data_IF_828639296754
#
_entry.id   IF_828639296754
#
_cell.length_a   1.000
_cell.length_b   1.000
_cell.length_c   1.000
_cell.angle_alpha   90.00
_cell.angle_beta   90.00
_cell.angle_gamma   90.00
#
_symmetry.space_group_name_H-M   'P 1'
#
loop_
_entity.id
_entity.type
_entity.pdbx_description
1 polymer ?
#
# COMPACT_ATOMS: atom_id res chain seq x y z
N UNK A 1 -55.16 21.24 28.70
CA UNK A 1 -54.77 21.35 30.33
C UNK A 1 -53.17 20.20 30.35
N UNK A 2 -51.91 21.06 30.59
CA UNK A 2 -51.35 21.59 32.20
C UNK A 2 -51.01 19.89 32.02
N UNK A 3 -49.59 19.84 32.04
CA UNK A 3 -48.54 20.23 32.47
C UNK A 3 -47.00 19.40 31.83
N UNK A 4 -45.86 20.60 31.56
CA UNK A 4 -44.56 19.71 31.21
C UNK A 4 -43.75 19.55 32.85
N UNK A 5 -43.32 18.34 32.70
CA UNK A 5 -41.85 18.57 33.89
C UNK A 5 -40.73 17.91 32.83
N UNK A 6 -39.56 18.30 33.22
CA UNK A 6 -37.96 17.50 32.97
C UNK A 6 -36.98 17.53 33.45
N UNK A 7 -36.56 16.62 33.73
CA UNK A 7 -34.77 16.71 34.67
C UNK A 7 -34.05 15.62 33.74
N UNK A 8 -33.42 16.06 32.81
CA UNK A 8 -31.53 16.03 32.92
C UNK A 8 -30.73 14.94 33.32
N UNK A 9 -29.66 14.60 32.48
CA UNK A 9 -28.41 13.57 32.74
C UNK A 9 -27.64 14.21 33.93
N UNK A 10 -26.64 13.39 34.68
CA UNK A 10 -25.41 13.58 35.35
C UNK A 10 -24.35 12.90 34.78
N UNK A 11 -23.22 13.44 34.08
CA UNK A 11 -22.18 12.71 33.88
C UNK A 11 -21.40 13.58 34.91
N UNK A 12 -20.47 12.27 35.41
CA UNK A 12 -19.41 12.45 36.44
C UNK A 12 -18.12 11.81 35.86
N UNK A 13 -17.16 12.60 35.53
CA UNK A 13 -15.71 12.86 35.13
C UNK A 13 -14.91 12.66 36.37
N UNK A 14 -14.13 11.44 36.63
CA UNK A 14 -13.40 11.58 38.11
C UNK A 14 -11.53 11.92 37.38
N UNK A 15 -11.37 13.22 37.47
CA UNK A 15 -10.17 13.24 37.69
C UNK A 15 -9.35 12.79 38.36
N UNK A 16 -8.16 12.35 38.16
CA UNK A 16 -6.88 12.12 39.14
C UNK A 16 -6.13 12.72 38.99
N UNK A 17 -5.91 13.75 40.00
CA UNK A 17 -4.55 14.19 40.18
C UNK A 17 -3.53 13.67 40.67
N UNK A 18 -2.32 13.81 40.04
CA UNK A 18 -1.13 13.24 40.66
C UNK A 18 -0.70 14.29 42.02
N UNK A 19 -0.66 13.78 43.28
CA UNK A 19 0.01 14.55 44.24
C UNK A 19 1.20 13.33 44.96
N UNK A 20 2.46 13.94 45.32
CA UNK A 20 3.26 12.87 45.48
C UNK A 20 3.56 13.16 47.07
N UNK A 21 3.68 12.44 48.02
CA UNK A 21 4.08 11.99 49.25
C UNK A 21 3.55 10.33 50.27
N UNK A 22 5.11 10.16 50.14
CA UNK A 22 5.71 9.00 51.23
C UNK A 22 4.30 7.62 51.98
N UNK A 23 4.79 6.70 51.58
CA UNK A 23 5.19 5.97 52.00
C UNK A 23 4.42 5.19 52.89
N UNK A 24 3.55 4.41 53.34
CA UNK A 24 2.85 3.36 54.66
C UNK A 24 2.47 1.92 53.58
N UNK A 25 3.48 0.37 54.19
CA UNK A 25 3.06 -0.86 53.39
C UNK A 25 1.66 -1.22 54.20
N UNK A 26 0.86 -1.93 52.88
CA UNK A 26 -0.07 -2.66 53.58
C UNK A 26 0.52 -4.08 52.54
N UNK A 27 1.12 -5.16 53.55
CA UNK A 27 1.30 -6.60 53.60
C UNK A 27 -0.05 -7.35 52.85
N UNK A 28 0.14 -7.52 51.69
CA UNK A 28 -0.64 -9.07 50.91
C UNK A 28 -0.54 -10.07 51.37
N UNK A 29 -1.34 -10.83 51.40
CA UNK A 29 -0.66 -12.46 52.16
C UNK A 29 -0.41 -13.12 51.04
N UNK A 30 0.47 -14.02 51.39
CA UNK A 30 1.47 -14.79 50.58
C UNK A 30 1.34 -15.85 49.96
N UNK A 31 -0.53 -16.49 50.08
CA UNK A 31 -1.14 -17.37 49.29
C UNK A 31 -1.27 -16.93 48.31
N UNK A 32 -1.47 -15.43 47.80
CA UNK A 32 -2.19 -14.62 46.65
C UNK A 32 -0.85 -14.67 45.98
N UNK A 33 0.39 -14.58 46.48
CA UNK A 33 1.58 -14.65 45.47
C UNK A 33 2.24 -15.91 44.65
N UNK A 34 1.63 -16.66 45.62
CA UNK A 34 2.39 -17.82 45.20
C UNK A 34 1.19 -18.63 44.06
N UNK A 35 0.50 -18.35 44.14
CA UNK A 35 -1.04 -18.65 42.49
C UNK A 35 -0.68 -17.86 41.96
N UNK A 36 -0.11 -16.35 41.43
CA UNK A 36 0.14 -15.88 40.28
C UNK A 36 1.35 -16.41 39.80
N UNK A 37 2.73 -17.03 40.86
CA UNK A 37 3.81 -17.25 40.32
C UNK A 37 3.75 -18.71 39.50
N UNK A 38 2.55 -19.72 40.22
CA UNK A 38 2.61 -21.22 39.09
C UNK A 38 1.70 -20.89 38.07
N UNK A 39 1.06 -19.82 38.15
CA UNK A 39 0.46 -19.76 36.68
C UNK A 39 1.37 -19.16 35.89
N UNK A 40 2.31 -18.38 36.25
CA UNK A 40 3.56 -17.72 34.92
C UNK A 40 4.49 -18.98 34.37
N UNK A 41 4.36 -19.99 35.32
CA UNK A 41 5.20 -20.68 35.36
C UNK A 41 4.73 -21.61 34.50
N UNK A 42 3.40 -22.01 34.43
CA UNK A 42 2.93 -23.13 33.51
C UNK A 42 2.60 -22.82 32.41
N UNK A 43 2.75 -21.48 32.27
CA UNK A 43 2.49 -20.57 31.00
C UNK A 43 3.92 -20.69 29.63
N UNK A 44 4.75 -20.65 30.42
CA UNK A 44 6.19 -20.45 29.96
C UNK A 44 6.66 -21.91 29.29
N UNK A 45 5.74 -23.22 29.85
CA UNK A 45 6.76 -24.34 29.35
C UNK A 45 5.97 -24.87 28.40
N UNK A 46 5.34 -24.46 27.61
CA UNK A 46 4.34 -25.26 26.49
C UNK A 46 4.56 -24.96 25.27
N UNK A 47 5.53 -24.14 25.19
CA UNK A 47 6.53 -23.77 23.67
C UNK A 47 7.80 -24.38 23.66
N UNK A 48 7.45 -25.73 22.43
CA UNK A 48 8.43 -26.37 21.55
C UNK A 48 7.83 -27.28 21.17
N UNK A 49 7.30 -28.25 20.24
CA UNK A 49 7.76 -28.73 18.89
C UNK A 49 6.82 -28.75 18.73
N UNK A 50 6.41 -27.84 17.47
CA UNK A 50 6.03 -27.73 15.90
C UNK A 50 7.41 -27.46 15.03
N UNK A 51 7.49 -28.63 14.43
CA UNK A 51 8.84 -27.84 13.43
C UNK A 51 7.93 -26.74 12.73
N UNK A 52 8.95 -26.14 12.68
CA UNK A 52 8.72 -24.88 11.71
C UNK A 52 9.08 -25.01 10.46
N UNK A 53 8.50 -25.43 9.71
CA UNK A 53 8.50 -25.77 8.11
C UNK A 53 8.79 -24.28 7.98
N UNK A 54 10.01 -24.20 7.40
CA UNK A 54 10.06 -22.55 6.94
C UNK A 54 9.48 -22.34 5.94
N UNK A 55 8.98 -21.48 5.68
CA UNK A 55 7.62 -20.72 5.03
C UNK A 55 8.44 -20.17 4.12
N UNK A 56 8.86 -20.52 3.79
CA UNK A 56 9.82 -19.12 2.80
C UNK A 56 8.64 -18.45 2.18
N UNK A 57 8.77 -16.90 2.80
CA UNK A 57 7.63 -16.34 2.38
C UNK A 57 7.83 -15.54 1.08
N UNK A 58 8.29 -15.86 0.24
CA UNK A 58 8.66 -14.97 -1.12
C UNK A 58 8.00 -16.24 -2.15
N UNK A 59 6.94 -16.17 -2.51
CA UNK A 59 5.68 -16.72 -3.51
C UNK A 59 4.44 -16.29 -2.96
N UNK A 60 4.88 -14.63 -3.43
CA UNK A 60 3.22 -14.02 -3.60
C UNK A 60 3.62 -14.11 -4.70
N UNK A 61 2.41 -14.75 -5.27
CA UNK A 61 2.14 -15.06 -6.71
C UNK A 61 1.73 -13.36 -7.41
N UNK A 62 2.68 -13.09 -8.27
CA UNK A 62 2.43 -11.97 -8.72
C UNK A 62 1.17 -11.89 -9.53
N UNK A 63 0.26 -10.60 -9.45
CA UNK A 63 -1.47 -11.00 -9.45
C UNK A 63 -1.32 -10.34 -11.11
N UNK A 64 -2.28 -11.85 -11.73
CA UNK A 64 -1.82 -12.16 -12.95
C UNK A 64 -2.79 -10.73 -13.61
N UNK A 65 -2.16 -10.15 -14.21
CA UNK A 65 -2.61 -8.57 -15.09
C UNK A 65 -3.87 -9.35 -16.32
N UNK A 66 -4.91 -8.31 -16.65
CA UNK A 66 -5.54 -8.68 -17.52
C UNK A 66 -4.96 -8.60 -18.68
N UNK A 67 -4.99 -9.96 -20.01
CA UNK A 67 -4.59 -9.76 -21.23
C UNK A 67 -5.37 -9.49 -22.00
N UNK A 68 -5.51 -8.20 -22.88
CA UNK A 68 -6.46 -7.33 -23.26
C UNK A 68 -5.83 -7.61 -24.53
N UNK A 69 -6.28 -8.39 -25.62
CA UNK A 69 -6.26 -8.29 -27.33
C UNK A 69 -7.05 -7.12 -27.77
N UNK A 70 -5.95 -6.21 -28.38
CA UNK A 70 -6.27 -4.72 -28.70
C UNK A 70 -6.15 -4.76 -30.09
N UNK A 71 -6.72 -6.02 -30.71
CA UNK A 71 -6.78 -6.48 -32.00
C UNK A 71 -8.07 -5.82 -33.07
N UNK A 72 -7.59 -4.87 -33.85
CA UNK A 72 -8.31 -4.12 -34.51
C UNK A 72 -9.55 -2.45 -34.02
N UNK A 73 -8.34 -2.10 -32.85
CA UNK A 73 -8.28 -0.95 -32.32
C UNK A 73 -7.21 0.03 -32.75
N UNK A 74 -7.37 1.23 -33.14
CA UNK A 74 -6.86 2.40 -33.42
C UNK A 74 -6.80 3.38 -32.67
N UNK A 75 -7.59 3.18 -31.66
CA UNK A 75 -7.37 4.75 -30.22
C UNK A 75 -7.57 3.96 -29.54
N UNK A 76 -7.50 4.79 -28.24
CA UNK A 76 -7.75 4.88 -27.00
C UNK A 76 -9.53 4.24 -26.63
N UNK A 77 -10.19 4.97 -27.09
CA UNK A 77 -11.84 4.63 -27.01
C UNK A 77 -12.19 3.60 -27.75
N UNK A 78 -11.71 2.79 -28.94
CA UNK A 78 -11.73 1.95 -29.44
C UNK A 78 -11.53 0.56 -28.42
N UNK A 79 -10.24 0.92 -27.86
CA UNK A 79 -10.24 -0.15 -26.52
C UNK A 79 -10.90 0.03 -25.65
N UNK A 80 -11.38 0.81 -24.49
CA UNK A 80 -12.46 1.30 -23.91
C UNK A 80 -13.76 0.68 -24.34
N UNK A 81 -14.11 1.08 -25.24
CA UNK A 81 -15.91 0.88 -25.90
C UNK A 81 -15.80 -0.66 -26.91
N UNK A 82 -15.01 -1.34 -26.88
CA UNK A 82 -14.82 -2.72 -27.58
C UNK A 82 -14.26 -3.82 -26.72
N UNK A 83 -13.18 -3.50 -25.84
CA UNK A 83 -12.09 -4.71 -25.53
C UNK A 83 -12.24 -4.54 -23.76
N UNK A 84 -12.42 -3.66 -23.26
CA UNK A 84 -12.55 -4.00 -21.63
C UNK A 84 -14.53 -4.30 -21.27
N UNK A 85 -14.28 -4.87 -19.93
CA UNK A 85 -15.33 -5.93 -19.60
C UNK A 85 -15.76 -4.89 -18.66
N UNK A 86 -17.21 -5.16 -18.18
CA UNK A 86 -17.75 -4.90 -16.57
C UNK A 86 -17.26 -4.85 -15.62
N UNK A 87 -16.45 -3.58 -14.77
CA UNK A 87 -15.61 -3.92 -13.46
C UNK A 87 -13.97 -3.42 -13.90
N UNK A 88 -14.03 -3.62 -15.27
CA UNK A 88 -12.49 -3.04 -15.56
C UNK A 88 -12.42 -1.47 -15.15
N UNK A 89 -11.07 -0.63 -15.00
CA UNK A 89 -10.36 0.37 -14.96
C UNK A 89 -10.23 0.68 -16.00
N UNK A 90 -10.18 1.94 -16.32
CA UNK A 90 -9.34 2.89 -17.29
C UNK A 90 -8.91 4.10 -17.24
N UNK A 91 -7.98 5.11 -17.16
CA UNK A 91 -7.64 5.86 -16.76
C UNK A 91 -6.91 6.96 -18.06
N UNK A 92 -6.96 7.87 -18.67
CA UNK A 92 -6.10 8.81 -19.39
C UNK A 92 -5.15 9.83 -18.20
N UNK A 93 -3.60 9.51 -18.65
CA UNK A 93 -2.73 10.44 -17.81
C UNK A 93 -1.52 10.41 -18.94
N UNK A 94 -0.77 11.45 -18.34
CA UNK A 94 0.24 11.99 -19.39
C UNK A 94 1.80 11.71 -18.28
N UNK A 95 2.32 10.62 -19.05
CA UNK A 95 4.00 9.74 -18.21
C UNK A 95 4.73 10.52 -19.31
N UNK A 96 5.83 10.97 -18.66
CA UNK A 96 7.07 11.67 -19.17
C UNK A 96 6.26 12.40 -20.19
N UNK A 97 6.28 12.48 -21.41
CA UNK A 97 5.98 13.29 -22.54
C UNK A 97 4.61 12.50 -23.13
N UNK A 98 4.60 11.42 -23.20
CA UNK A 98 3.30 10.82 -23.71
C UNK A 98 1.70 11.10 -22.87
N UNK A 99 0.71 10.43 -23.69
CA UNK A 99 -0.41 10.75 -23.43
C UNK A 99 -0.64 9.33 -23.25
N UNK A 100 -1.16 8.32 -22.39
CA UNK A 100 -1.27 7.16 -21.95
C UNK A 100 -3.10 6.59 -21.68
N UNK A 101 -3.06 5.39 -22.03
CA UNK A 101 -4.44 4.69 -21.28
C UNK A 101 -3.76 3.71 -20.11
N UNK A 102 -4.42 3.82 -19.22
CA UNK A 102 -4.14 2.95 -18.19
C UNK A 102 -5.31 2.51 -17.89
N UNK A 103 -4.75 0.75 -17.85
CA UNK A 103 -6.29 -0.20 -17.77
C UNK A 103 -5.48 -0.99 -16.66
N UNK A 104 -6.69 -1.61 -15.74
CA UNK A 104 -6.38 -2.29 -14.26
C UNK A 104 -7.97 -2.77 -14.43
N UNK A 105 -7.61 -4.34 -14.07
CA UNK A 105 -8.55 -5.30 -13.99
C UNK A 105 -9.97 -5.12 -12.64
N UNK A 106 -9.78 -4.38 -11.90
CA UNK A 106 -10.43 -3.75 -10.79
C UNK A 106 -10.22 -2.54 -10.22
N UNK A 107 -11.20 -1.98 -9.21
CA UNK A 107 -10.49 -0.46 -8.89
C UNK A 107 -11.44 -0.67 -7.45
N UNK A 108 -11.38 0.13 -6.46
CA UNK A 108 -11.73 0.18 -5.27
C UNK A 108 -12.06 1.60 -4.90
N UNK A 109 -12.88 1.71 -4.11
CA UNK A 109 -12.94 3.37 -3.51
C UNK A 109 -12.02 3.55 -2.33
N UNK A 110 -11.15 3.99 -2.52
CA UNK A 110 -10.19 4.28 -1.63
C UNK A 110 -10.38 5.32 -0.15
N UNK A 111 -12.25 5.63 -0.48
CA UNK A 111 -12.95 6.70 0.45
C UNK A 111 -12.60 8.41 0.59
N UNK A 112 -11.44 8.64 -0.36
CA UNK A 112 -11.23 9.37 -0.30
C UNK A 112 -11.60 10.64 -1.69
N UNK A 113 -12.49 9.42 -2.68
CA UNK A 113 -13.18 10.25 -3.92
C UNK A 113 -12.50 9.25 -5.14
N UNK A 114 -11.69 8.59 -5.18
CA UNK A 114 -10.81 7.73 -6.37
C UNK A 114 -11.52 6.49 -6.18
N UNK A 115 -11.86 6.30 -7.54
CA UNK A 115 -11.67 4.64 -7.57
C UNK A 115 -9.95 3.86 -8.42
N UNK A 116 -9.43 3.87 -6.96
CA UNK A 116 -8.34 3.60 -7.16
C UNK A 116 -7.89 2.09 -7.45
N UNK A 117 -6.71 1.81 -7.97
CA UNK A 117 -6.03 0.22 -8.70
C UNK A 117 -4.87 0.01 -7.86
N UNK A 118 -4.38 -1.23 -7.68
CA UNK A 118 -3.01 -1.74 -7.48
C UNK A 118 -2.03 -1.94 -8.73
N UNK A 119 -3.00 -2.13 -9.93
CA UNK A 119 -2.65 -2.46 -10.94
C UNK A 119 -2.18 -1.97 -12.38
N UNK A 120 -1.96 -1.50 -13.11
CA UNK A 120 -2.28 -1.33 -14.54
C UNK A 120 -0.97 -2.11 -15.98
N UNK A 121 -2.13 -2.38 -17.04
CA UNK A 121 -1.38 -2.27 -18.11
C UNK A 121 -1.04 -1.15 -18.48
N UNK A 122 -0.35 -0.65 -19.59
CA UNK A 122 0.27 0.92 -20.30
C UNK A 122 0.17 1.00 -21.22
N UNK A 123 -1.10 1.94 -22.36
CA UNK A 123 -0.76 1.68 -23.64
C UNK A 123 0.22 3.10 -24.12
N UNK A 124 0.53 3.09 -24.98
CA UNK A 124 0.49 4.07 -25.56
C UNK A 124 0.83 4.43 -27.41
N UNK A 125 0.51 5.73 -27.87
CA UNK A 125 0.53 5.60 -29.46
C UNK A 125 1.91 5.71 -29.84
N UNK A 126 2.19 4.50 -30.60
CA UNK A 126 3.80 4.14 -31.29
C UNK A 126 2.68 4.40 -32.99
N UNK A 127 3.58 5.40 -33.70
CA UNK A 127 3.37 5.70 -35.06
C UNK A 127 1.65 5.83 -35.09
N UNK A 128 1.20 6.16 -34.37
CA UNK A 128 -0.80 6.36 -34.26
C UNK A 128 -1.41 5.07 -34.08
N UNK A 129 -0.97 3.84 -33.42
CA UNK A 129 -1.09 3.25 -32.89
C UNK A 129 -1.09 2.68 -31.62
N UNK A 130 -2.45 2.25 -31.08
CA UNK A 130 -2.44 2.20 -29.61
C UNK A 130 -1.48 0.77 -29.74
N UNK A 131 -0.51 0.70 -28.76
CA UNK A 131 0.53 -0.53 -28.28
C UNK A 131 1.03 -0.62 -26.82
N UNK A 132 0.48 -1.36 -25.95
CA UNK A 132 1.36 -1.96 -24.93
C UNK A 132 2.86 -1.90 -24.93
N UNK A 133 2.76 -0.69 -23.63
CA UNK A 133 4.53 -0.63 -23.54
C UNK A 133 4.85 -1.41 -22.12
N UNK A 134 4.05 -2.02 -21.38
CA UNK A 134 4.14 -2.76 -20.77
C UNK A 134 2.94 -2.54 -19.07
N UNK A 135 3.10 -3.33 -17.53
CA UNK A 135 2.46 -2.76 -16.68
C UNK A 135 3.10 -2.73 -15.32
N UNK A 136 2.48 -2.35 -14.38
CA UNK A 136 3.05 -2.12 -13.00
C UNK A 136 1.99 -2.64 -12.12
N UNK A 137 2.56 -2.75 -11.18
CA UNK A 137 2.46 -3.97 -9.72
C UNK A 137 2.23 -3.52 -8.61
N UNK A 138 1.61 -2.59 -7.89
CA UNK A 138 1.62 -2.43 -6.68
C UNK A 138 1.48 -3.59 -5.23
N UNK A 139 2.08 -3.44 -4.03
CA UNK A 139 1.85 -4.49 -3.24
C UNK A 139 0.55 -3.91 -2.19
N UNK A 140 -0.91 -4.11 -2.51
CA UNK A 140 -2.00 -4.09 -1.89
C UNK A 140 -2.72 -2.94 -1.93
N UNK A 141 -3.28 -2.78 -1.40
CA UNK A 141 -4.98 -1.36 -1.46
C UNK A 141 -3.95 -0.62 -0.47
N UNK A 142 -3.02 -0.43 -0.15
CA UNK A 142 -2.26 0.83 0.75
C UNK A 142 -1.53 1.44 0.06
N UNK A 143 -1.47 0.86 -1.22
CA UNK A 143 -0.64 1.44 -2.26
C UNK A 143 -0.86 1.77 -3.76
N UNK A 144 -1.67 2.08 -3.74
CA UNK A 144 -2.84 2.71 -5.05
C UNK A 144 -1.72 3.29 -6.33
N UNK A 145 -1.81 3.08 -7.38
CA UNK A 145 -0.62 4.02 -8.38
C UNK A 145 -1.26 5.18 -7.97
N UNK A 146 -0.20 6.13 -8.43
CA UNK A 146 -0.13 7.56 -8.30
C UNK A 146 0.67 7.90 -9.17
N UNK A 147 0.25 9.26 -9.80
CA UNK A 147 1.29 10.03 -10.76
C UNK A 147 0.76 11.52 -10.53
N UNK A 148 2.45 11.99 -10.74
CA UNK A 148 2.43 13.22 -10.03
C UNK A 148 4.03 13.84 -11.44
N UNK A 149 3.30 15.28 -11.91
CA UNK A 149 4.60 15.70 -12.78
C UNK A 149 4.83 14.60 -13.96
N UNK A 150 4.21 13.71 -14.75
CA UNK A 150 4.41 13.10 -15.84
C UNK A 150 5.46 11.65 -14.85
N UNK A 151 5.39 11.38 -13.70
CA UNK A 151 6.17 10.19 -12.91
C UNK A 151 5.14 9.50 -12.26
N UNK A 152 5.09 8.19 -12.83
CA UNK A 152 4.26 7.08 -12.06
C UNK A 152 5.17 6.49 -10.88
N UNK A 153 4.13 6.09 -10.16
CA UNK A 153 4.78 5.81 -8.80
C UNK A 153 4.24 4.21 -8.05
N UNK A 154 4.63 3.54 -7.67
CA UNK A 154 4.14 2.26 -7.39
C UNK A 154 4.78 2.18 -6.04
N UNK A 155 4.31 1.27 -4.96
CA UNK A 155 4.49 0.59 -3.97
C UNK A 155 4.64 -0.68 -3.45
N UNK A 156 5.98 -1.11 -3.16
CA UNK A 156 5.83 -2.75 -2.91
C UNK A 156 5.87 -2.89 -1.39
N UNK A 157 5.02 -3.14 -0.86
CA UNK A 157 5.23 -3.40 0.59
C UNK A 157 6.21 -2.27 1.64
N UNK A 158 7.93 -2.26 1.70
CA UNK A 158 8.70 -1.72 2.10
C UNK A 158 9.36 -0.90 1.03
N UNK A 159 9.28 -1.32 -0.09
CA UNK A 159 9.67 -0.02 -1.32
C UNK A 159 9.06 0.18 -2.15
N UNK A 160 9.71 1.55 -2.82
CA UNK A 160 8.88 2.71 -3.43
C UNK A 160 9.67 2.47 -4.90
N UNK A 161 8.85 2.51 -6.02
CA UNK A 161 9.38 2.47 -7.56
C UNK A 161 8.76 3.64 -7.97
N UNK A 162 9.79 4.11 -8.95
CA UNK A 162 9.32 5.11 -10.04
C UNK A 162 9.62 4.94 -11.35
N UNK A 163 8.40 5.16 -12.22
CA UNK A 163 8.44 5.07 -13.67
C UNK A 163 7.99 6.11 -14.69
N UNK A 164 8.82 6.42 -15.35
CA UNK A 164 8.46 7.52 -16.80
C UNK A 164 8.09 6.78 -18.20
N UNK A 165 7.67 7.35 -18.85
CA UNK A 165 7.70 6.87 -20.53
C UNK A 165 9.05 7.84 -21.01
N UNK A 166 9.58 7.07 -21.70
CA UNK A 166 10.08 7.71 -22.73
C UNK A 166 10.88 6.90 -24.06
N UNK A 167 10.80 7.43 -25.37
CA UNK A 167 10.67 7.03 -26.68
C UNK A 167 9.49 5.74 -26.96
N UNK A 168 8.78 6.37 -26.08
CA UNK A 168 7.32 5.53 -25.85
C UNK A 168 7.64 3.72 -25.24
N UNK A 169 8.64 3.75 -24.73
CA UNK A 169 8.50 2.69 -23.68
C UNK A 169 8.70 2.91 -21.99
N UNK A 170 7.88 2.26 -21.44
CA UNK A 170 8.09 1.94 -19.92
C UNK A 170 9.58 2.22 -19.38
N UNK A 171 10.21 3.22 -18.50
CA UNK A 171 11.35 2.91 -18.06
C UNK A 171 11.16 2.96 -16.84
N UNK A 172 12.11 1.98 -16.22
CA UNK A 172 12.47 2.33 -14.51
C UNK A 172 13.25 3.41 -13.94
N UNK A 173 12.51 4.55 -13.30
CA UNK A 173 13.66 5.31 -12.96
C UNK A 173 14.39 5.15 -11.66
N UNK A 174 13.84 4.80 -10.83
CA UNK A 174 14.70 4.62 -9.30
C UNK A 174 13.45 3.18 -8.52
N UNK A 175 14.18 2.66 -7.97
CA UNK A 175 13.51 2.14 -6.57
C UNK A 175 14.46 2.57 -5.34
N UNK A 176 13.61 2.56 -3.96
CA UNK A 176 14.02 2.82 -2.48
C UNK A 176 13.35 1.61 -1.93
N UNK A 177 14.14 1.04 -0.82
CA UNK A 177 13.41 -0.09 0.18
C UNK A 177 14.31 0.02 1.35
N UNK A 178 13.64 -1.12 2.23
CA UNK A 178 14.34 -1.34 3.10
C UNK A 178 14.11 -2.77 3.45
N UNK A 179 14.71 -3.75 3.90
CA UNK A 179 14.82 -4.67 3.81
C UNK A 179 14.73 -5.14 5.80
N UNK A 180 13.88 -6.24 5.86
CA UNK A 180 13.75 -6.58 7.52
C UNK A 180 14.29 -7.70 8.01
N UNK A 181 15.61 -7.98 8.09
CA UNK A 181 16.01 -8.99 9.18
C UNK A 181 15.11 -9.97 10.06
N UNK A 182 15.54 -10.95 9.82
CA UNK A 182 14.72 -11.84 11.41
C UNK A 182 14.91 -11.34 12.21
N UNK A 183 16.07 -10.40 13.20
CA UNK A 183 16.54 -9.96 14.33
C UNK A 183 15.64 -8.29 14.01
N UNK A 184 14.61 -7.51 12.72
CA UNK A 184 14.27 -6.84 13.40
C UNK A 184 15.67 -5.96 12.63
N UNK A 185 16.69 -6.14 12.39
CA UNK A 185 17.60 -5.27 11.61
C UNK A 185 17.02 -5.08 10.15
N UNK A 186 17.44 -3.22 9.96
CA UNK A 186 16.93 -2.89 8.60
C UNK A 186 18.61 -2.54 7.48
N UNK A 187 17.98 -2.58 6.56
CA UNK A 187 19.06 -2.65 5.29
C UNK A 187 18.46 -1.82 4.17
N UNK A 188 18.70 -0.55 3.91
CA UNK A 188 18.24 0.04 3.26
C UNK A 188 18.99 -0.03 1.96
N UNK A 189 18.45 0.32 0.78
CA UNK A 189 18.72 0.08 -0.68
C UNK A 189 18.49 1.14 -1.68
N UNK A 190 18.69 1.16 -2.30
CA UNK A 190 18.72 2.15 -4.10
C UNK A 190 18.94 1.45 -4.61
N UNK A 191 18.13 1.18 -5.91
CA UNK A 191 18.16 1.23 -7.27
C UNK A 191 18.24 2.26 -8.16
N UNK A 192 19.14 2.92 -9.19
CA UNK A 192 19.00 3.27 -10.00
C UNK A 192 18.67 2.60 -11.83
N UNK A 193 17.52 3.21 -12.00
CA UNK A 193 16.38 2.07 -13.61
C UNK A 193 17.11 0.68 -12.86
N UNK A 194 17.73 0.10 -14.12
CA UNK A 194 17.86 -1.18 -14.38
C UNK A 194 18.90 -1.40 -13.99
N UNK A 195 19.75 -0.50 -13.20
CA UNK A 195 21.11 -0.71 -12.78
C UNK A 195 21.43 -2.11 -11.51
N UNK A 196 22.56 -1.51 -10.89
CA UNK A 196 22.95 -2.94 -9.82
C UNK A 196 22.19 -1.73 -8.33
N UNK A 197 21.56 -3.02 -7.36
CA UNK A 197 21.20 -2.21 -6.26
C UNK A 197 21.90 -2.02 -5.45
N UNK A 198 22.32 -0.94 -4.70
CA UNK A 198 23.19 -0.22 -3.67
C UNK A 198 23.05 -0.21 -2.62
N UNK A 199 23.29 -0.93 -1.51
CA UNK A 199 23.11 -0.59 -0.06
C UNK A 199 23.53 0.19 0.75
N UNK A 200 22.71 0.96 1.32
CA UNK A 200 23.02 2.35 1.46
C UNK A 200 22.92 2.04 3.44
N UNK A 201 23.94 3.66 3.96
CA UNK A 201 24.42 3.53 5.51
C UNK A 201 22.39 4.04 6.15
N UNK A 202 21.41 4.76 5.62
CA UNK A 202 20.95 5.32 5.80
C UNK A 202 19.48 5.45 4.76
N UNK A 203 18.18 5.87 5.66
CA UNK A 203 17.51 5.48 4.88
C UNK A 203 16.90 6.96 3.60
N UNK A 204 17.53 8.30 3.43
CA UNK A 204 17.72 9.45 2.95
C UNK A 204 16.88 9.17 1.84
N UNK A 205 17.13 8.08 1.15
CA UNK A 205 16.58 8.10 -0.70
C UNK A 205 15.25 7.01 -0.52
N UNK A 206 15.08 6.17 0.53
CA UNK A 206 13.70 6.00 0.63
C UNK A 206 12.36 7.05 1.06
N UNK A 207 12.98 7.47 2.20
CA UNK A 207 12.26 8.59 2.93
C UNK A 207 11.49 10.03 1.63
N UNK A 208 12.67 10.23 0.82
CA UNK A 208 12.66 11.20 -0.56
C UNK A 208 11.52 10.54 -0.79
N UNK A 209 11.74 8.97 -1.84
CA UNK A 209 10.85 8.43 -2.64
C UNK A 209 9.31 8.48 -1.95
N UNK A 210 9.34 8.22 -0.58
CA UNK A 210 8.14 8.13 -0.13
C UNK A 210 7.41 9.23 -0.05
N UNK A 211 8.21 10.45 0.76
CA UNK A 211 7.55 11.66 0.48
C UNK A 211 6.75 12.31 -0.75
N UNK A 212 7.64 12.06 -2.13
CA UNK A 212 7.12 11.66 -3.59
C UNK A 212 5.92 11.14 -3.87
N UNK A 213 5.96 9.78 -3.55
CA UNK A 213 4.54 9.00 -3.75
C UNK A 213 3.51 9.50 -2.75
N UNK A 214 3.62 9.69 -1.76
CA UNK A 214 2.71 10.63 -0.95
C UNK A 214 2.33 11.83 -0.74
N UNK A 215 2.79 12.39 -2.03
CA UNK A 215 2.90 13.83 -2.64
C UNK A 215 2.05 13.67 -3.68
N UNK A 216 1.95 12.64 -4.27
CA UNK A 216 1.29 12.47 -5.53
C UNK A 216 0.40 12.17 -5.70
N UNK A 217 -0.44 12.44 -6.75
CA UNK A 217 -2.26 12.63 -6.93
C UNK A 217 -2.55 10.85 -7.24
N UNK A 218 -3.13 10.09 -6.83
CA UNK A 218 -3.99 8.75 -6.76
C UNK A 218 -4.36 9.04 -8.47
N UNK A 219 -4.27 7.78 -8.81
CA UNK A 219 -4.96 7.96 -10.11
C UNK A 219 -6.18 7.10 -9.74
N UNK A 220 -7.74 8.23 -10.63
CA UNK A 220 -8.81 8.16 -10.30
C UNK A 220 -9.67 7.21 -11.69
N UNK A 221 -9.75 6.08 -11.66
CA UNK A 221 -10.39 5.07 -12.28
C UNK A 221 -11.56 5.32 -12.73
N UNK A 222 -12.01 5.49 -14.07
CA UNK A 222 -13.19 5.34 -14.56
C UNK A 222 -13.75 3.82 -14.88
N UNK A 223 -14.41 3.59 -13.77
CA UNK A 223 -15.05 1.92 -13.87
C UNK A 223 -15.94 1.88 -15.16
N UNK A 224 -15.46 0.27 -15.81
CA UNK A 224 -16.27 0.23 -17.33
C UNK A 224 -17.81 -0.61 -17.14
N UNK A 225 -18.79 0.03 -16.81
CA UNK A 225 -20.52 -0.68 -16.25
C UNK A 225 -20.98 -0.98 -17.61
N UNK A 226 -22.12 -1.67 -17.28
CA UNK A 226 -22.77 -2.97 -18.25
C UNK A 226 -24.02 -1.64 -19.16
#
# INVERSE_FOLDING_TARGET
>A
MKKRLAIVPIVASMVLAFGCGKTEEAVVPEEEQQAVEDAIESAASQEQTEAVEEVDSTDEEEPALPEIDISGCDTFTQIVDKKLEPGMGYANEKIGDEDVLLVCDMTYDDQEGHMASIDSIIFCYIDGVPTEIGSVVAAGTAYPIAVEDGVLYVGRGHSISKYTIENSELVHVATAGVDYGVDGSETYYYQEGDGEEETLENDEKYTQLADEYFDASIVDFTVVVE
#
